data_IF_681410942067
#
_entry.id   IF_681410942067
#
_cell.length_a   1.000
_cell.length_b   1.000
_cell.length_c   1.000
_cell.angle_alpha   90.00
_cell.angle_beta   90.00
_cell.angle_gamma   90.00
#
_symmetry.space_group_name_H-M   'P 1'
#
loop_
_entity.id
_entity.type
_entity.pdbx_description
1 polymer ?
#
# COMPACT_ATOMS: atom_id res chain seq x y z
N UNK A 1 -38.19 41.98 -46.58
CA UNK A 1 -39.38 40.96 -45.28
C UNK A 1 -38.64 39.53 -45.36
N UNK A 2 -38.62 38.74 -44.49
CA UNK A 2 -38.25 37.60 -44.17
C UNK A 2 -36.48 37.55 -44.23
N UNK A 3 -35.66 37.05 -43.32
CA UNK A 3 -36.14 36.10 -42.01
C UNK A 3 -35.79 34.97 -42.23
N UNK A 4 -34.94 34.07 -42.26
CA UNK A 4 -34.98 32.11 -42.00
C UNK A 4 -33.19 32.15 -41.40
N UNK A 5 -32.81 32.28 -40.50
CA UNK A 5 -32.62 31.25 -39.50
C UNK A 5 -32.19 29.75 -40.18
N UNK A 6 -31.19 29.32 -39.39
CA UNK A 6 -30.23 29.04 -38.56
C UNK A 6 -29.37 27.61 -38.56
N UNK A 7 -28.07 27.34 -38.04
CA UNK A 7 -27.61 26.64 -37.64
C UNK A 7 -27.55 25.33 -38.51
N UNK A 8 -26.76 25.28 -39.21
CA UNK A 8 -26.16 23.50 -39.32
C UNK A 8 -25.15 23.11 -38.32
N UNK A 9 -25.03 21.74 -37.70
CA UNK A 9 -24.40 21.10 -36.64
C UNK A 9 -23.29 21.31 -36.07
N UNK A 10 -22.71 22.10 -35.12
CA UNK A 10 -21.50 21.61 -34.71
C UNK A 10 -21.48 20.40 -34.50
N UNK A 11 -20.56 19.34 -34.68
CA UNK A 11 -20.19 18.56 -34.15
C UNK A 11 -19.26 18.11 -33.33
N UNK A 12 -19.33 18.26 -32.10
CA UNK A 12 -19.06 18.26 -30.83
C UNK A 12 -17.98 17.43 -30.79
N UNK A 13 -16.75 17.11 -31.42
CA UNK A 13 -15.73 16.02 -30.82
C UNK A 13 -14.94 16.43 -29.88
N UNK A 14 -15.87 15.52 -28.65
CA UNK A 14 -15.45 15.64 -27.06
C UNK A 14 -14.29 14.89 -27.20
N UNK A 15 -12.67 15.40 -27.37
CA UNK A 15 -11.52 15.11 -26.89
C UNK A 15 -11.64 14.64 -26.02
N UNK A 16 -11.68 13.47 -25.40
CA UNK A 16 -11.54 12.42 -24.01
C UNK A 16 -10.42 12.30 -24.08
N UNK A 17 -9.34 13.70 -23.67
CA UNK A 17 -8.05 13.23 -23.37
C UNK A 17 -8.03 12.42 -22.10
N UNK A 18 -7.50 10.99 -22.35
CA UNK A 18 -7.63 10.22 -21.78
C UNK A 18 -6.17 10.67 -20.53
N UNK A 19 -6.75 11.00 -19.50
CA UNK A 19 -5.92 11.56 -18.25
C UNK A 19 -5.07 10.47 -18.07
N UNK A 20 -4.18 10.76 -17.67
CA UNK A 20 -2.95 9.40 -17.52
C UNK A 20 -3.22 9.07 -15.97
N UNK A 21 -3.85 7.34 -15.93
CA UNK A 21 -4.10 7.29 -14.94
C UNK A 21 -2.62 7.22 -14.35
N UNK A 22 -2.30 8.23 -13.70
CA UNK A 22 -0.76 8.70 -12.74
C UNK A 22 -0.70 6.92 -11.66
N UNK A 23 -0.23 5.97 -11.98
CA UNK A 23 0.09 4.75 -11.36
C UNK A 23 0.73 5.38 -10.43
N UNK A 24 0.36 5.71 -9.10
CA UNK A 24 1.33 5.90 -7.77
C UNK A 24 2.38 5.02 -7.81
N UNK A 25 3.97 5.55 -8.20
CA UNK A 25 5.14 4.55 -7.91
C UNK A 25 5.25 4.52 -6.36
N UNK A 26 5.56 3.13 -6.09
CA UNK A 26 5.70 2.84 -4.81
C UNK A 26 7.49 3.47 -4.43
N UNK A 27 6.81 3.63 -3.28
CA UNK A 27 8.28 4.46 -2.75
C UNK A 27 9.18 3.23 -1.76
N UNK A 28 10.76 2.75 -2.25
CA UNK A 28 11.18 1.94 -1.57
C UNK A 28 11.99 2.43 -0.67
N UNK A 29 11.53 2.04 0.35
CA UNK A 29 11.59 2.25 2.01
C UNK A 29 11.93 0.96 3.01
N UNK A 30 12.99 1.58 3.82
CA UNK A 30 13.05 0.08 4.92
C UNK A 30 12.00 0.36 6.18
N UNK A 31 11.94 -0.74 6.64
CA UNK A 31 10.71 -0.72 7.99
C UNK A 31 11.33 0.33 8.76
N UNK A 32 12.79 0.74 9.19
CA UNK A 32 13.07 1.93 10.01
C UNK A 32 12.58 3.06 9.42
N UNK A 33 12.12 3.48 8.10
CA UNK A 33 12.11 4.45 7.42
C UNK A 33 10.79 4.75 7.67
N UNK A 34 9.96 3.50 7.47
CA UNK A 34 8.17 3.88 7.44
C UNK A 34 7.94 3.97 9.22
N UNK A 35 8.94 3.58 10.17
CA UNK A 35 8.82 4.38 11.70
C UNK A 35 8.82 5.30 11.84
N UNK A 36 9.89 6.22 10.97
CA UNK A 36 10.74 7.43 11.07
C UNK A 36 9.26 8.48 10.44
N UNK A 37 8.69 8.23 9.34
CA UNK A 37 8.34 9.13 8.46
C UNK A 37 6.90 8.48 8.00
N UNK A 38 6.27 7.59 9.20
CA UNK A 38 4.92 7.33 9.34
C UNK A 38 4.18 8.06 9.16
N UNK A 39 3.98 9.44 9.87
CA UNK A 39 3.10 10.30 9.62
C UNK A 39 2.77 11.08 8.14
N UNK A 40 3.79 11.12 7.61
CA UNK A 40 3.91 12.20 6.24
C UNK A 40 3.63 10.53 5.23
N UNK A 41 3.87 9.61 5.54
CA UNK A 41 3.68 8.31 4.70
C UNK A 41 2.27 7.53 4.80
N UNK A 42 1.54 8.34 5.81
CA UNK A 42 -0.32 7.57 5.67
C UNK A 42 -0.92 7.87 4.90
N UNK A 43 -1.66 6.31 4.35
CA UNK A 43 -2.26 6.39 3.15
C UNK A 43 -1.17 6.41 1.81
N UNK A 44 -0.05 6.75 1.69
CA UNK A 44 0.56 6.30 0.79
C UNK A 44 1.31 5.03 0.13
N UNK A 45 1.22 4.48 -0.86
CA UNK A 45 2.11 3.50 -1.68
C UNK A 45 3.66 3.05 -1.12
N UNK A 46 3.52 2.03 -0.39
CA UNK A 46 5.08 2.09 0.16
C UNK A 46 5.79 0.55 -0.32
N UNK A 47 6.73 0.66 -0.99
CA UNK A 47 7.98 -0.98 -1.22
C UNK A 47 8.64 -1.05 -0.22
N UNK A 48 8.60 -2.54 0.55
CA UNK A 48 10.11 -3.00 1.04
C UNK A 48 9.99 -4.03 0.90
N UNK A 49 11.68 -4.10 1.12
CA UNK A 49 12.04 -5.94 0.90
C UNK A 49 12.14 -6.67 2.57
N UNK A 50 12.60 -7.57 2.50
CA UNK A 50 12.41 -8.28 4.33
C UNK A 50 12.25 -9.64 4.64
N UNK A 51 13.34 -10.16 5.27
CA UNK A 51 12.60 -11.52 5.68
C UNK A 51 11.45 -11.36 6.29
N UNK A 52 10.36 -12.74 5.77
CA UNK A 52 9.08 -13.22 6.95
C UNK A 52 9.54 -13.80 8.00
N UNK A 53 9.00 -13.34 9.29
CA UNK A 53 9.46 -13.80 10.65
C UNK A 53 8.26 -14.75 11.25
N UNK A 54 6.97 -14.17 11.07
CA UNK A 54 5.89 -14.31 11.68
C UNK A 54 5.14 -14.20 10.13
N UNK A 55 3.97 -15.57 10.81
CA UNK A 55 2.45 -15.04 9.55
C UNK A 55 1.33 -16.29 10.32
N UNK A 56 0.55 -15.20 10.53
CA UNK A 56 -0.68 -15.96 11.21
C UNK A 56 -1.79 -15.51 9.94
N UNK A 57 -2.01 -16.71 9.01
CA UNK A 57 -3.14 -16.64 7.92
C UNK A 57 -4.61 -17.18 8.18
N UNK A 58 -5.47 -16.39 7.45
CA UNK A 58 -7.13 -16.14 7.54
C UNK A 58 -7.23 -15.67 8.64
N UNK A 59 -7.02 -14.65 9.38
CA UNK A 59 -7.37 -14.04 10.43
C UNK A 59 -8.53 -12.86 9.98
N UNK A 60 -9.60 -12.63 10.48
CA UNK A 60 -10.57 -12.16 9.92
C UNK A 60 -10.67 -12.12 8.55
N UNK A 61 -10.43 -13.12 7.46
CA UNK A 61 -10.71 -13.27 6.05
C UNK A 61 -9.04 -12.45 5.29
N UNK A 62 -8.06 -12.18 6.07
CA UNK A 62 -6.72 -11.70 5.63
C UNK A 62 -5.87 -12.51 5.90
N UNK A 63 -4.45 -12.52 5.78
CA UNK A 63 -3.37 -12.83 6.32
C UNK A 63 -2.29 -11.96 7.24
N UNK A 64 -1.58 -11.85 8.07
CA UNK A 64 -0.44 -10.95 8.87
C UNK A 64 0.53 -11.80 8.82
N UNK A 65 1.59 -11.02 8.38
CA UNK A 65 2.93 -11.03 8.34
C UNK A 65 3.83 -10.04 8.60
N UNK A 66 4.79 -11.07 9.39
CA UNK A 66 5.65 -9.89 9.79
C UNK A 66 6.66 -10.19 9.08
N UNK A 67 7.37 -8.60 8.52
CA UNK A 67 8.59 -8.86 8.31
C UNK A 67 9.94 -7.77 8.82
N UNK A 68 11.35 -8.26 8.77
CA UNK A 68 11.88 -7.38 9.58
C UNK A 68 12.98 -7.28 7.76
N UNK A 69 13.64 -6.46 8.28
CA UNK A 69 14.63 -6.06 7.26
C UNK A 69 15.90 -5.90 7.64
N UNK A 70 16.20 -5.93 9.10
CA UNK A 70 17.51 -5.35 9.63
C UNK A 70 17.88 -3.59 10.07
N UNK A 71 16.85 -2.83 9.53
CA UNK A 71 16.81 -1.57 9.34
C UNK A 71 16.62 -0.92 11.06
N UNK A 72 16.39 -1.60 11.85
CA UNK A 72 15.40 -0.96 12.95
C UNK A 72 16.09 -1.53 14.04
N UNK A 73 15.37 -1.12 15.31
CA UNK A 73 15.69 -1.52 16.84
C UNK A 73 14.74 -2.46 17.25
N UNK A 74 15.20 -3.17 18.11
CA UNK A 74 14.29 -4.38 18.57
C UNK A 74 14.06 -3.74 19.72
N UNK A 75 15.06 -2.61 20.81
CA UNK A 75 14.65 -2.35 22.04
C UNK A 75 13.41 -1.57 21.89
N UNK A 76 13.23 -1.02 20.78
CA UNK A 76 12.25 0.52 20.77
C UNK A 76 11.21 0.08 19.84
N UNK A 77 11.11 -1.97 19.34
CA UNK A 77 10.18 -2.23 18.96
C UNK A 77 10.21 -1.32 16.83
N UNK A 78 10.65 -0.83 16.94
CA UNK A 78 10.91 -0.71 15.04
C UNK A 78 11.66 -1.48 14.17
N UNK A 79 11.88 -2.32 14.52
CA UNK A 79 12.95 -3.15 13.84
C UNK A 79 11.24 -4.78 12.92
N UNK A 80 10.40 -4.26 13.54
CA UNK A 80 9.17 -5.39 12.39
C UNK A 80 8.06 -4.66 12.12
N UNK A 81 7.65 -5.00 10.90
CA UNK A 81 6.60 -4.25 10.23
C UNK A 81 5.76 -5.35 10.01
N UNK A 82 4.27 -4.66 10.29
CA UNK A 82 3.08 -5.94 10.47
C UNK A 82 2.33 -5.70 8.53
N UNK A 83 2.02 -6.29 7.62
CA UNK A 83 1.52 -6.61 6.81
C UNK A 83 0.29 -7.20 6.84
N UNK A 84 -0.83 -6.39 5.95
CA UNK A 84 -1.77 -7.36 5.92
C UNK A 84 -1.80 -7.42 4.04
N UNK A 85 -2.17 -9.14 3.83
CA UNK A 85 -2.96 -9.04 2.09
C UNK A 85 -3.74 -10.30 2.45
N UNK A 86 -4.07 -10.38 0.87
CA UNK A 86 -4.73 -11.88 0.61
C UNK A 86 -3.96 -13.03 0.10
N UNK A 87 -2.73 -12.41 -0.25
CA UNK A 87 -1.46 -13.66 -0.37
C UNK A 87 -0.86 -13.93 0.82
N UNK A 88 0.03 -15.01 0.51
CA UNK A 88 1.04 -15.16 2.11
C UNK A 88 2.43 -15.68 1.70
N UNK A 89 3.11 -16.04 2.64
CA UNK A 89 4.80 -16.54 2.22
C UNK A 89 4.71 -16.99 3.28
N UNK A 90 6.00 -18.16 3.37
CA UNK A 90 6.28 -18.93 5.02
C UNK A 90 7.48 -17.65 5.27
N UNK A 91 7.28 -18.68 6.76
CA UNK A 91 8.65 -18.05 7.74
C UNK A 91 9.83 -18.38 6.92
N UNK A 92 10.54 -17.44 7.03
CA UNK A 92 11.94 -17.38 6.40
C UNK A 92 12.38 -17.08 4.75
N UNK A 93 11.35 -16.74 4.42
CA UNK A 93 11.35 -16.08 2.88
C UNK A 93 11.77 -14.62 2.95
N UNK A 94 12.78 -14.49 2.00
CA UNK A 94 13.13 -13.08 1.76
C UNK A 94 11.93 -12.76 0.53
N UNK A 95 11.13 -11.64 0.81
CA UNK A 95 10.26 -10.66 -0.01
C UNK A 95 10.43 -9.69 -0.01
N UNK A 96 9.43 -9.13 -1.35
CA UNK A 96 9.66 -7.70 -2.01
C UNK A 96 7.63 -7.46 -1.32
N UNK A 97 7.28 -6.48 -0.63
CA UNK A 97 5.96 -6.54 -0.89
C UNK A 97 5.81 -4.56 -1.21
N UNK A 98 4.86 -5.07 -1.18
CA UNK A 98 4.23 -3.32 -1.83
C UNK A 98 2.40 -3.72 -1.24
N UNK A 99 2.39 -2.09 -0.62
CA UNK A 99 1.10 -1.97 0.06
C UNK A 99 0.54 -0.49 0.43
N UNK A 100 -0.08 -0.51 0.84
CA UNK A 100 -0.69 0.79 1.32
C UNK A 100 -0.26 1.16 3.05
N UNK A 101 0.54 2.46 3.64
CA UNK A 101 0.93 2.20 4.78
C UNK A 101 -0.06 3.50 5.58
N UNK A 102 -0.89 2.70 6.63
CA UNK A 102 -1.49 3.13 7.40
C UNK A 102 -1.45 3.11 8.64
N UNK A 103 -2.07 4.39 9.53
CA UNK A 103 -1.83 4.59 10.88
C UNK A 103 -3.33 3.90 11.64
N UNK A 104 -2.56 3.43 13.22
CA UNK A 104 -3.72 3.68 14.11
C UNK A 104 -5.19 2.69 13.43
N UNK A 105 -5.05 1.84 12.86
CA UNK A 105 -5.85 0.45 12.27
C UNK A 105 -6.51 0.07 13.46
N UNK A 106 -7.65 -0.08 13.60
CA UNK A 106 -8.31 -0.46 14.55
C UNK A 106 -9.12 -2.00 13.71
N UNK A 107 -8.96 -3.17 14.09
CA UNK A 107 -9.44 -4.40 14.31
C UNK A 107 -10.57 -4.79 14.70
N UNK A 108 -10.82 -4.22 16.24
CA UNK A 108 -12.10 -4.09 17.17
C UNK A 108 -11.55 -4.86 18.27
N UNK A 109 -12.26 -4.94 19.14
CA UNK A 109 -11.63 -6.00 20.57
C UNK A 109 -10.11 -5.33 21.37
N UNK A 110 -9.67 -4.68 21.05
CA UNK A 110 -8.54 -3.92 21.24
C UNK A 110 -7.39 -4.18 20.15
N UNK A 111 -7.76 -4.46 19.01
CA UNK A 111 -6.65 -4.90 18.42
C UNK A 111 -6.27 -3.69 17.15
N UNK A 112 -5.25 -2.81 18.13
CA UNK A 112 -5.41 -1.68 17.47
C UNK A 112 -3.67 -1.21 16.79
N UNK A 113 -3.28 -1.60 15.59
CA UNK A 113 -2.23 -1.29 15.02
C UNK A 113 -1.55 0.27 14.27
N UNK A 114 -0.73 0.24 15.64
CA UNK A 114 -0.14 2.05 15.46
C UNK A 114 0.68 2.18 13.77
N UNK A 115 0.87 1.50 13.20
CA UNK A 115 1.41 1.60 11.59
C UNK A 115 1.31 -0.31 11.35
N UNK A 116 0.66 -0.01 10.00
CA UNK A 116 0.67 -1.18 9.30
C UNK A 116 0.63 -0.98 7.70
N UNK A 117 1.33 -1.94 7.09
CA UNK A 117 1.07 -1.87 5.73
C UNK A 117 -0.41 -2.51 5.38
N UNK A 118 -1.44 -2.43 4.43
CA UNK A 118 -2.64 -2.94 4.35
C UNK A 118 -2.78 -3.43 2.57
N UNK A 119 -3.74 -3.99 2.34
CA UNK A 119 -3.74 -4.57 1.10
C UNK A 119 -2.52 -5.03 0.41
N UNK A 120 -1.60 -5.53 1.02
CA UNK A 120 0.12 -5.83 0.36
C UNK A 120 -0.49 -6.94 -0.90
N UNK A 121 0.49 -6.81 -2.13
CA UNK A 121 1.24 -7.80 -2.34
C UNK A 121 2.31 -7.99 -1.80
N UNK A 122 2.95 -9.64 -2.47
CA UNK A 122 3.90 -10.38 -1.95
C UNK A 122 4.75 -11.17 -3.10
N UNK A 123 5.87 -10.71 -3.09
CA UNK A 123 6.66 -11.58 -4.20
C UNK A 123 8.16 -12.28 -3.37
N UNK A 124 8.05 -12.93 -4.24
CA UNK A 124 9.75 -13.32 -3.69
C UNK A 124 10.67 -12.46 -3.87
N UNK A 125 12.05 -12.17 -3.32
CA UNK A 125 12.99 -11.04 -3.63
C UNK A 125 13.63 -12.01 -4.38
N UNK A 126 14.87 -11.25 -5.52
CA UNK A 126 15.29 -11.73 -6.68
C UNK A 126 16.97 -12.23 -5.35
#
# INVERSE_FOLDING_TARGET
MSRFALLGAASLLALFTALPLYAEEAMHLSVADLYKDKAALNGKLVQLQGKVVKVNNEVMKRNFIHIQDGSGNQEQGTNDITITSQETANKGDQVVIEGKLVLDTDFGYGYVYPLLVEEATIKPAP
#
